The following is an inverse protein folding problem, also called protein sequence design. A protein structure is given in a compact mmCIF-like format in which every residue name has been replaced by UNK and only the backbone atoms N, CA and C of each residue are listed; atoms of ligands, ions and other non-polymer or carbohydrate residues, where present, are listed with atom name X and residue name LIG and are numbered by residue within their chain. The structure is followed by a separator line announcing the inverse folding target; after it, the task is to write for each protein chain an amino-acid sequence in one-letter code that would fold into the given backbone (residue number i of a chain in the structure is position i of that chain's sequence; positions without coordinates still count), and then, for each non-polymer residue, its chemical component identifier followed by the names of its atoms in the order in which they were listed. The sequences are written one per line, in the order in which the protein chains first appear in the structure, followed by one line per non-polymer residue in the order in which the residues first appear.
data_IF_186527403418
#
_entry.id   IF_186527403418
#
_cell.length_a   1.000
_cell.length_b   1.000
_cell.length_c   1.000
_cell.angle_alpha   90.00
_cell.angle_beta   90.00
_cell.angle_gamma   90.00
#
_symmetry.space_group_name_H-M   'P 1'
#
loop_
_entity.id
_entity.type
_entity.pdbx_description
1 polymer ?
#
# COMPACT_ATOMS: atom_id res chain seq x y z
N UNK A 1 -3.69 25.50 -2.88
CA UNK A 1 -2.60 24.47 -2.47
C UNK A 1 -3.15 22.82 -2.67
N UNK A 2 -3.27 22.39 -3.81
CA UNK A 2 -3.33 20.46 -3.76
C UNK A 2 -2.63 20.11 -3.33
N UNK A 3 -3.16 19.63 -2.20
CA UNK A 3 -2.67 18.34 -1.57
C UNK A 3 -2.66 17.00 -2.73
N UNK A 4 -1.17 16.64 -3.02
CA UNK A 4 -0.95 15.64 -3.66
C UNK A 4 -1.25 14.75 -2.53
N UNK A 5 -2.30 14.14 -2.60
CA UNK A 5 -1.98 12.98 -1.98
C UNK A 5 -0.95 11.73 -2.04
N UNK A 6 -0.50 10.83 -0.72
CA UNK A 6 0.84 10.38 -1.40
C UNK A 6 -0.14 8.74 -0.95
N UNK A 7 0.25 7.83 -1.46
CA UNK A 7 0.38 6.44 -1.98
C UNK A 7 0.57 5.74 -0.62
N UNK A 8 0.00 5.21 0.12
CA UNK A 8 0.29 4.64 1.74
C UNK A 8 1.06 3.54 1.53
N UNK A 9 0.95 2.72 0.32
CA UNK A 9 1.75 1.62 0.25
C UNK A 9 3.36 1.69 -0.39
N UNK A 10 3.33 2.86 -1.45
CA UNK A 10 4.68 3.06 -1.90
C UNK A 10 4.99 3.98 -1.93
N UNK A 11 4.01 4.89 -1.24
CA UNK A 11 4.87 6.67 -0.50
C UNK A 11 4.89 7.95 -1.82
N UNK A 12 4.91 7.17 -3.18
CA UNK A 12 4.68 8.02 -4.28
C UNK A 12 3.74 9.08 -4.30
N UNK A 13 3.79 10.32 -4.79
CA UNK A 13 2.81 11.34 -5.52
C UNK A 13 1.53 10.17 -6.17
N UNK A 14 0.15 10.84 -5.64
CA UNK A 14 -0.66 10.28 -6.33
C UNK A 14 -0.78 11.26 -7.06
N UNK A 15 -1.37 10.94 -8.98
CA UNK A 15 -1.38 11.58 -10.03
C UNK A 15 -2.80 11.69 -10.32
N UNK A 16 -3.02 13.65 -10.22
CA UNK A 16 -4.41 13.75 -10.51
C UNK A 16 -5.13 13.03 -11.73
N UNK A 17 -6.33 12.22 -10.83
CA UNK A 17 -7.10 11.28 -12.19
C UNK A 17 -6.96 9.52 -11.34
N UNK A 18 -5.86 9.12 -10.34
CA UNK A 18 -5.81 7.75 -10.28
C UNK A 18 -5.52 7.80 -8.93
N UNK A 19 -6.65 8.23 -8.00
CA UNK A 19 -6.30 8.62 -6.61
C UNK A 19 -7.70 7.17 -6.06
N UNK A 20 -6.97 6.17 -5.50
CA UNK A 20 -8.23 5.21 -5.12
C UNK A 20 -8.28 4.90 -3.54
N UNK A 21 -8.95 5.26 -3.17
CA UNK A 21 -9.54 4.88 -1.75
C UNK A 21 -9.89 3.65 -1.53
N UNK A 22 -9.45 3.03 -0.15
CA UNK A 22 -9.73 1.30 -0.16
C UNK A 22 -9.99 1.62 1.51
N UNK A 23 -10.79 0.83 2.20
CA UNK A 23 -10.99 0.53 3.50
C UNK A 23 -10.10 -0.63 3.94
N UNK A 24 -9.02 -0.12 4.49
CA UNK A 24 -7.54 -1.20 5.13
C UNK A 24 -8.10 -0.94 6.57
N UNK A 25 -7.77 -2.18 7.18
CA UNK A 25 -7.89 -2.41 8.35
C UNK A 25 -9.15 -1.02 9.24
N UNK A 26 -10.27 -1.28 8.60
CA UNK A 26 -11.19 -0.63 9.23
C UNK A 26 -10.53 1.48 8.69
N UNK A 27 -9.68 1.36 8.02
CA UNK A 27 -9.60 2.91 7.48
C UNK A 27 -9.63 2.92 6.52
N UNK A 28 -9.98 4.21 5.84
CA UNK A 28 -9.70 4.75 4.48
C UNK A 28 -8.50 5.01 4.69
N UNK A 29 -7.80 4.47 2.98
CA UNK A 29 -6.63 5.08 2.64
C UNK A 29 -6.27 4.95 0.82
N UNK A 30 -5.32 6.19 0.66
CA UNK A 30 -5.27 6.80 -0.75
C UNK A 30 -4.34 5.62 -1.20
N UNK A 31 -4.33 5.76 -2.26
CA UNK A 31 -3.57 4.63 -2.99
C UNK A 31 -3.38 4.94 -4.91
N UNK A 32 -1.87 5.07 -5.29
CA UNK A 32 -1.77 5.46 -7.01
C UNK A 32 -2.05 4.68 -7.67
N UNK A 33 -2.83 3.54 -7.32
CA UNK A 33 -3.34 2.46 -8.13
C UNK A 33 -3.98 1.29 -7.68
N UNK A 34 -4.82 0.91 -8.38
CA UNK A 34 -5.41 -0.64 -7.89
C UNK A 34 -4.62 -1.64 -7.15
N UNK A 35 -3.26 -2.12 -7.62
CA UNK A 35 -2.23 -2.52 -7.50
C UNK A 35 -1.61 -2.53 -5.98
N UNK A 36 -1.56 -1.27 -5.84
CA UNK A 36 -0.65 -1.05 -4.75
C UNK A 36 -2.30 -1.04 -3.60
N UNK A 37 -3.66 -0.60 -3.60
CA UNK A 37 -4.48 -0.78 -2.87
C UNK A 37 -4.78 -2.40 -2.88
N UNK A 38 -4.54 -3.39 -3.52
CA UNK A 38 -4.87 -4.56 -3.46
C UNK A 38 -3.74 -5.40 -2.25
N UNK A 39 -2.08 -4.70 -3.20
CA UNK A 39 -1.30 -5.72 -2.42
C UNK A 39 -1.24 -5.07 -0.78
N UNK A 40 -1.61 -3.36 -0.56
CA UNK A 40 -1.95 -3.30 0.96
C UNK A 40 -3.01 -4.36 1.59
N UNK A 41 -4.19 -4.96 0.95
CA UNK A 41 -5.30 -5.46 1.31
C UNK A 41 -4.78 -6.61 1.80
N UNK A 42 -4.17 -7.76 1.06
CA UNK A 42 -3.77 -8.63 0.74
C UNK A 42 -2.67 -9.22 2.24
N UNK A 43 -1.93 -7.80 2.86
CA UNK A 43 -0.71 -7.90 3.56
C UNK A 43 -1.19 -7.36 4.90
N UNK A 44 -2.04 -6.81 4.59
CA UNK A 44 -3.09 -6.88 6.47
C UNK A 44 -4.22 -7.72 6.32
N UNK A 45 -4.51 -8.52 5.77
CA UNK A 45 -5.48 -9.73 5.78
C UNK A 45 -4.79 -11.15 5.93
N UNK A 46 -3.66 -10.96 5.80
CA UNK A 46 -2.93 -12.26 5.69
C UNK A 46 -1.95 -11.94 7.65
N UNK A 47 -2.30 -10.91 8.33
CA UNK A 47 -1.82 -10.75 9.15
C UNK A 47 0.03 -9.93 9.33
N UNK A 48 0.38 -9.85 8.01
CA UNK A 48 1.44 -9.56 7.58
C UNK A 48 1.78 -7.83 7.41
N UNK A 49 0.95 -7.15 8.44
CA UNK A 49 1.52 -6.04 8.29
C UNK A 49 2.91 -5.73 8.86
N UNK A 50 3.82 -6.33 9.76
CA UNK A 50 5.10 -6.68 9.89
C UNK A 50 5.95 -6.23 8.64
N UNK A 51 5.58 -6.43 7.00
CA UNK A 51 5.79 -5.98 5.72
C UNK A 51 6.30 -4.46 5.81
N UNK A 52 5.37 -3.78 6.40
CA UNK A 52 5.63 -2.55 6.40
C UNK A 52 6.54 -1.56 7.40
N UNK A 53 7.10 -2.91 8.32
CA UNK A 53 7.97 -2.43 9.52
C UNK A 53 9.30 -2.46 8.99
N UNK A 54 9.84 -1.32 7.80
CA UNK A 54 10.90 -1.30 6.98
C UNK A 54 12.08 -1.53 7.97
N UNK A 55 12.98 -2.58 7.86
CA UNK A 55 14.66 -2.55 8.03
C UNK A 55 14.73 -1.61 6.98
N UNK A 56 15.79 -0.69 7.06
CA UNK A 56 16.46 0.49 6.61
C UNK A 56 17.22 0.05 5.31
N UNK A 57 16.95 -1.01 4.48
CA UNK A 57 18.02 -1.75 3.56
C UNK A 57 17.11 -2.66 2.60
N UNK A 58 16.24 -2.19 1.40
CA UNK A 58 16.56 -2.86 0.32
C UNK A 58 16.20 -4.21 -0.11
N UNK A 59 15.75 -4.93 1.09
CA UNK A 59 15.13 -6.12 0.77
C UNK A 59 13.43 -6.66 0.01
N UNK A 60 13.55 -6.69 -0.95
CA UNK A 60 12.70 -7.70 -1.24
C UNK A 60 11.92 -8.66 -0.46
N UNK A 61 11.19 -8.80 0.33
CA UNK A 61 10.78 -10.12 0.79
C UNK A 61 9.43 -10.31 -0.21
N UNK A 62 10.33 -11.96 -0.87
CA UNK A 62 9.62 -12.52 -2.03
C UNK A 62 8.31 -12.43 -2.05
N UNK A 63 7.14 -12.73 -2.78
CA UNK A 63 5.47 -12.94 -2.46
C UNK A 63 5.81 -14.23 -1.49
N UNK A 64 4.35 -14.46 -1.11
CA UNK A 64 3.73 -15.52 -0.13
C UNK A 64 4.10 -16.56 -1.15
N UNK A 65 4.41 -17.69 -1.04
CA UNK A 65 4.02 -19.18 -1.19
C UNK A 65 2.88 -19.47 -1.59
N UNK A 66 2.84 -19.53 -3.42
CA UNK A 66 1.05 -20.27 -3.75
C UNK A 66 0.70 -21.26 -2.65
N UNK A 67 0.15 -20.97 -2.17
CA UNK A 67 -1.10 -22.50 -1.61
C UNK A 67 -1.49 -22.71 -2.28
#
# INVERSE_FOLDING_TARGET
MSLMDSCFHCGQAIPEGDLIFKNINKKERSFCCHGCASVCEVIYEAGMESFYRRTPDGELLSPPPSQ
#
